data_IF_368316478042
#
_entry.id   IF_368316478042
#
_cell.length_a   1.000
_cell.length_b   1.000
_cell.length_c   1.000
_cell.angle_alpha   90.00
_cell.angle_beta   90.00
_cell.angle_gamma   90.00
#
_symmetry.space_group_name_H-M   'P 1'
#
loop_
_entity.id
_entity.type
_entity.pdbx_description
1 polymer ?
#
# COMPACT_ATOMS: atom_id res chain seq x y z
N UNK A 1 6.62 9.52 2.96
CA UNK A 1 7.24 9.18 4.01
C UNK A 1 6.32 7.75 4.17
N UNK A 2 6.84 7.10 4.84
CA UNK A 2 6.01 5.80 4.92
C UNK A 2 6.06 5.26 6.94
N UNK A 3 4.54 4.78 7.28
CA UNK A 3 5.02 4.63 8.15
C UNK A 3 4.18 3.06 8.57
N UNK A 4 4.34 2.57 9.34
CA UNK A 4 3.53 1.10 9.70
C UNK A 4 3.79 0.65 11.53
N UNK A 5 2.56 -0.10 11.24
CA UNK A 5 2.17 0.06 12.80
C UNK A 5 1.93 -1.58 13.13
N UNK A 6 2.50 -2.53 13.36
CA UNK A 6 1.92 -3.91 13.97
C UNK A 6 1.34 -3.79 15.24
N UNK A 7 0.52 -4.80 15.30
CA UNK A 7 -0.35 -4.85 16.93
C UNK A 7 -0.66 -6.68 16.85
N UNK A 8 -0.17 -7.03 18.14
CA UNK A 8 -0.32 -8.43 18.60
C UNK A 8 -1.84 -8.29 19.85
N UNK A 9 -3.25 -8.04 19.16
CA UNK A 9 -3.81 -8.19 20.69
C UNK A 9 -3.97 -9.34 21.43
N UNK A 10 -4.12 -10.38 20.55
CA UNK A 10 -3.80 -11.51 21.08
C UNK A 10 -2.43 -12.47 20.30
N UNK A 11 -2.17 -13.22 21.19
CA UNK A 11 -0.94 -14.51 21.17
C UNK A 11 -0.70 -14.95 19.09
N UNK A 12 -2.08 -14.79 19.15
CA UNK A 12 -2.20 -16.15 17.62
C UNK A 12 -2.81 -14.77 16.28
N UNK A 13 -2.55 -13.40 16.86
CA UNK A 13 -3.26 -12.16 15.99
C UNK A 13 -2.23 -11.46 15.39
N UNK A 14 -1.79 -11.16 14.60
CA UNK A 14 -0.81 -10.01 13.91
C UNK A 14 -1.69 -9.33 12.88
N UNK A 15 -2.13 -8.02 13.27
CA UNK A 15 -2.91 -6.77 12.58
C UNK A 15 -1.53 -6.17 12.06
N UNK A 16 -1.49 -5.84 11.22
CA UNK A 16 -0.40 -4.74 10.44
C UNK A 16 -1.59 -3.63 9.88
N UNK A 17 -0.85 -2.05 9.88
CA UNK A 17 -1.44 -1.12 9.57
C UNK A 17 -0.06 -0.44 8.45
N UNK A 18 -0.13 0.22 7.59
CA UNK A 18 0.54 1.06 6.88
C UNK A 18 0.07 2.07 6.24
N UNK A 19 0.75 3.29 6.47
CA UNK A 19 0.38 4.13 6.30
C UNK A 19 1.42 5.25 4.90
N UNK A 20 1.40 5.57 3.66
CA UNK A 20 2.61 5.83 2.89
C UNK A 20 2.13 7.53 2.29
N UNK A 21 2.65 8.38 2.44
CA UNK A 21 2.51 9.91 1.72
C UNK A 21 3.28 9.97 0.90
N UNK A 22 2.99 10.61 -0.25
CA UNK A 22 3.77 10.96 -1.20
C UNK A 22 3.48 12.18 -1.61
N UNK A 23 4.51 13.37 -1.65
CA UNK A 23 4.00 14.81 -1.87
C UNK A 23 4.09 14.71 -3.10
N UNK A 24 3.43 16.52 -3.76
CA UNK A 24 3.26 16.60 -4.85
C UNK A 24 4.69 16.62 -5.70
N UNK A 25 4.71 16.29 -6.70
CA UNK A 25 6.00 16.70 -7.56
C UNK A 25 5.75 16.90 -9.32
N UNK A 26 7.14 17.64 -9.40
CA UNK A 26 6.91 18.13 -11.16
C UNK A 26 6.91 16.47 -12.23
N UNK A 27 6.58 16.48 -13.37
CA UNK A 27 6.52 15.12 -14.29
C UNK A 27 8.02 15.14 -14.35
N UNK A 28 8.28 13.42 -14.52
CA UNK A 28 9.72 13.43 -14.97
C UNK A 28 9.88 13.51 -16.50
N UNK A 29 10.91 14.61 -16.97
CA UNK A 29 10.83 15.08 -18.41
C UNK A 29 10.64 16.75 -18.28
N UNK A 30 9.91 17.38 -16.95
CA UNK A 30 9.59 18.90 -16.54
C UNK A 30 11.31 19.65 -16.31
N UNK A 31 12.40 19.22 -17.16
CA UNK A 31 13.28 20.23 -16.12
C UNK A 31 13.32 21.86 -15.87
N UNK A 32 12.56 22.06 -16.38
CA UNK A 32 12.37 23.68 -16.10
C UNK A 32 11.18 23.88 -14.45
N UNK A 33 10.47 22.79 -14.21
CA UNK A 33 9.51 22.97 -13.35
C UNK A 33 8.32 24.07 -13.34
N UNK A 34 8.20 24.48 -14.83
CA UNK A 34 7.20 25.05 -15.42
C UNK A 34 5.81 24.43 -15.90
N UNK A 35 5.55 22.61 -15.78
CA UNK A 35 4.17 22.23 -15.82
C UNK A 35 3.50 21.84 -14.86
N UNK A 36 2.41 21.55 -14.72
CA UNK A 36 1.57 20.89 -13.62
C UNK A 36 2.39 20.25 -12.71
N UNK A 37 2.27 20.07 -11.73
CA UNK A 37 2.27 19.15 -10.48
C UNK A 37 1.70 17.92 -10.75
N UNK A 38 2.07 16.62 -10.38
CA UNK A 38 1.24 15.38 -9.92
C UNK A 38 0.81 15.85 -8.18
N UNK A 39 -0.20 15.73 -7.97
CA UNK A 39 -0.81 16.27 -7.09
C UNK A 39 -0.41 15.18 -5.72
N UNK A 40 -0.30 15.33 -4.50
CA UNK A 40 0.41 14.52 -3.60
C UNK A 40 -1.24 13.50 -3.27
N UNK A 41 -0.48 12.45 -2.40
CA UNK A 41 -1.78 11.20 -2.38
C UNK A 41 -0.90 10.26 -0.70
N UNK A 42 -1.76 9.91 -0.27
CA UNK A 42 -2.23 9.03 0.70
C UNK A 42 -2.62 7.68 0.42
N UNK A 43 -1.32 6.41 0.56
CA UNK A 43 -2.06 5.37 0.34
C UNK A 43 -1.95 4.64 2.20
N UNK A 44 -3.59 3.37 2.50
CA UNK A 44 -3.40 2.88 3.40
C UNK A 44 -3.23 1.54 3.20
N UNK A 45 -2.63 0.67 4.18
CA UNK A 45 -2.55 -0.88 3.78
C UNK A 45 -3.17 -1.44 5.19
N UNK A 46 -3.90 -2.37 5.07
CA UNK A 46 -3.80 -3.36 5.76
C UNK A 46 -3.36 -4.66 5.80
N UNK A 47 -2.79 -5.31 6.92
CA UNK A 47 -2.90 -7.01 7.08
C UNK A 47 -3.19 -7.77 8.24
N UNK A 48 -3.17 -8.39 7.74
CA UNK A 48 -4.07 -9.85 8.95
C UNK A 48 -3.29 -11.04 9.12
N UNK A 49 -2.87 -11.86 9.59
CA UNK A 49 -2.13 -12.88 9.89
C UNK A 49 -2.80 -13.73 11.68
N UNK A 50 -2.97 -14.58 10.96
CA UNK A 50 -3.74 -15.31 11.73
C UNK A 50 -3.10 -17.01 12.21
N UNK A 51 -2.43 -17.32 13.11
CA UNK A 51 -2.14 -18.52 13.56
C UNK A 51 -3.56 -19.31 14.21
N UNK A 52 -3.86 -20.20 12.93
CA UNK A 52 -5.29 -21.03 13.49
C UNK A 52 -4.45 -22.48 14.36
N UNK A 53 -3.14 -22.65 13.68
CA UNK A 53 -2.46 -24.00 14.84
C UNK A 53 -1.21 -23.56 14.09
N UNK A 54 -0.03 -24.29 15.15
CA UNK A 54 1.76 -24.58 14.77
C UNK A 54 1.99 -25.12 13.60
N UNK A 55 1.08 -25.46 12.55
CA UNK A 55 1.23 -26.26 11.25
C UNK A 55 0.40 -25.00 10.58
N UNK A 56 -0.52 -24.01 10.79
CA UNK A 56 -1.49 -23.30 9.98
C UNK A 56 -1.43 -21.98 10.07
N UNK A 57 -1.58 -21.38 9.41
CA UNK A 57 -1.55 -20.14 9.26
C UNK A 57 -2.53 -19.57 8.33
N UNK A 58 -3.45 -18.78 8.57
CA UNK A 58 -3.79 -17.75 7.76
C UNK A 58 -4.12 -16.52 7.55
N UNK A 59 -3.56 -16.03 6.39
CA UNK A 59 -2.94 -14.42 6.27
C UNK A 59 -4.41 -13.96 4.99
N UNK A 60 -4.12 -12.56 5.76
CA UNK A 60 -4.64 -11.72 4.50
C UNK A 60 -4.09 -10.34 4.27
N UNK A 61 -4.81 -9.45 3.66
CA UNK A 61 -4.21 -7.80 3.50
C UNK A 61 -5.06 -7.48 2.29
N UNK A 62 -5.50 -5.75 2.25
CA UNK A 62 -5.93 -5.04 1.62
C UNK A 62 -4.91 -3.81 1.26
N UNK A 63 -4.15 -3.75 -0.02
CA UNK A 63 -3.23 -2.49 -0.45
C UNK A 63 -4.00 -1.67 -1.25
N UNK A 64 -4.04 -0.59 -1.03
CA UNK A 64 -5.08 0.82 -1.18
C UNK A 64 -6.56 0.21 -0.72
N UNK A 65 -6.29 0.47 0.62
CA UNK A 65 -7.82 0.07 1.79
C UNK A 65 -8.30 1.32 1.43
N UNK A 66 -8.39 2.56 0.80
CA UNK A 66 -9.03 3.61 0.69
C UNK A 66 -9.85 3.80 -0.71
N UNK A 67 -9.17 3.08 -1.66
CA UNK A 67 -9.46 2.58 -2.54
C UNK A 67 -9.06 4.21 -3.68
N UNK A 68 -7.98 5.03 -3.31
CA UNK A 68 -7.27 6.29 -3.70
C UNK A 68 -7.87 6.30 -5.40
N UNK A 69 -7.55 6.83 -5.69
CA UNK A 69 -7.31 7.23 -7.67
C UNK A 69 -5.92 8.27 -7.60
N UNK A 70 -5.09 7.50 -7.85
CA UNK A 70 -4.12 8.23 -7.88
C UNK A 70 -2.92 8.14 -9.04
N UNK A 71 -1.82 9.11 -9.90
CA UNK A 71 -1.12 8.93 -10.77
C UNK A 71 0.19 8.49 -9.44
N UNK A 72 0.81 7.33 -9.85
CA UNK A 72 2.35 6.61 -9.25
C UNK A 72 3.22 7.67 -10.19
N UNK A 73 2.95 7.72 -10.94
CA UNK A 73 4.15 8.75 -12.08
C UNK A 73 3.50 9.16 -13.08
N UNK A 74 4.35 10.78 -13.67
CA UNK A 74 4.17 10.51 -14.99
C UNK A 74 5.68 11.32 -15.74
N UNK A 75 5.95 11.23 -16.86
CA UNK A 75 6.92 11.32 -18.01
C UNK A 75 6.49 11.63 -18.98
N UNK A 76 6.79 12.80 -19.67
CA UNK A 76 6.49 13.24 -21.18
C UNK A 76 5.04 13.59 -20.89
N UNK A 77 4.76 12.88 -22.41
CA UNK A 77 2.82 12.59 -22.62
C UNK A 77 2.36 11.58 -21.29
N UNK A 78 3.15 10.49 -20.82
CA UNK A 78 2.69 9.43 -20.11
C UNK A 78 2.40 9.81 -19.10
N UNK A 79 0.75 9.08 -18.92
CA UNK A 79 0.38 9.27 -17.33
C UNK A 79 0.33 7.60 -16.38
N UNK A 80 0.61 7.33 -15.52
CA UNK A 80 0.99 5.76 -15.26
C UNK A 80 0.10 5.96 -13.95
N UNK A 81 -1.29 5.58 -14.09
CA UNK A 81 -2.54 5.49 -12.80
C UNK A 81 -1.69 4.60 -11.74
N UNK A 82 -1.95 4.68 -10.32
CA UNK A 82 -1.45 3.60 -9.14
C UNK A 82 -2.82 2.47 -9.66
N UNK A 83 -2.14 1.62 -8.71
CA UNK A 83 -3.13 0.10 -8.51
C UNK A 83 -4.22 0.60 -7.91
N UNK A 84 -5.33 0.55 -8.00
CA UNK A 84 -6.57 0.62 -7.03
C UNK A 84 -6.18 -0.35 -5.74
N UNK A 85 -7.61 -0.39 -5.08
CA UNK A 85 -7.54 -1.31 -3.92
C UNK A 85 -7.21 -2.88 -4.64
N UNK A 86 -6.96 -3.27 -3.67
CA UNK A 86 -6.44 -5.04 -4.43
C UNK A 86 -6.56 -5.35 -3.17
N UNK A 87 -6.91 -6.86 -3.28
CA UNK A 87 -7.11 -8.05 -1.85
C UNK A 87 -5.77 -9.21 -2.38
N UNK A 88 -5.57 -9.96 -1.08
CA UNK A 88 -4.83 -11.04 -0.48
C UNK A 88 -5.05 -11.40 0.25
N UNK A 89 -5.22 -13.22 -0.28
CA UNK A 89 -5.80 -13.60 1.12
C UNK A 89 -4.83 -15.11 0.86
N UNK A 90 -5.18 -16.07 1.79
CA UNK A 90 -4.29 -17.41 1.62
C UNK A 90 -4.02 -18.01 2.69
N UNK A 91 -3.66 -19.67 2.71
CA UNK A 91 -2.99 -20.36 3.99
C UNK A 91 -1.46 -20.31 3.50
N UNK A 92 -0.95 -20.25 4.92
CA UNK A 92 0.24 -20.85 5.16
C UNK A 92 0.34 -22.63 5.66
N UNK A 93 0.87 -23.19 5.02
CA UNK A 93 1.40 -25.04 6.12
C UNK A 93 3.37 -25.15 6.16
N UNK A 94 3.43 -25.27 7.39
CA UNK A 94 4.77 -25.55 7.81
C UNK A 94 4.39 -27.16 8.11
N UNK A 95 5.48 -28.20 7.75
CA UNK A 95 5.47 -29.48 8.03
C UNK A 95 7.00 -30.11 8.76
#
# INVERSE_FOLDING_TARGET
>A
MRLFLELRPIDSLLLSLGGSYVGESYRGSDFSNSEAKLENYWLFDLGINYQLSKSANLFGGVDNLLDEDYLSAAFGSGLYPGEGRSVRAGLRFSF
#
